data_IF_040700085746
#
_entry.id   IF_040700085746
#
_cell.length_a   1.000
_cell.length_b   1.000
_cell.length_c   1.000
_cell.angle_alpha   90.00
_cell.angle_beta   90.00
_cell.angle_gamma   90.00
#
_symmetry.space_group_name_H-M   'P 1'
#
loop_
_entity.id
_entity.type
_entity.pdbx_description
1 polymer ?
#
# COMPACT_ATOMS: atom_id res chain seq x y z
N UNK A 1 -7.16 15.37 13.11
CA UNK A 1 -7.88 15.28 12.32
C UNK A 1 -7.65 14.47 10.89
N UNK A 2 -8.52 13.88 10.47
CA UNK A 2 -8.70 12.50 9.51
C UNK A 2 -8.73 12.86 8.28
N UNK A 3 -7.23 13.38 8.01
CA UNK A 3 -7.22 14.12 6.49
C UNK A 3 -7.40 12.89 5.61
N UNK A 4 -9.24 12.08 4.86
CA UNK A 4 -9.89 11.73 4.30
C UNK A 4 -8.43 11.45 2.60
N UNK A 5 -7.88 10.21 2.60
CA UNK A 5 -6.83 10.26 1.83
C UNK A 5 -7.05 9.70 0.44
N UNK A 6 -7.55 9.75 -1.12
CA UNK A 6 -7.88 9.56 -1.82
C UNK A 6 -6.51 9.49 -2.24
N UNK A 7 -6.03 7.88 -2.06
CA UNK A 7 -5.01 7.73 -3.02
C UNK A 7 -5.95 6.80 -4.29
N UNK A 8 -5.80 7.46 -5.82
CA UNK A 8 -6.33 6.54 -6.33
C UNK A 8 -5.81 5.43 -7.00
N UNK A 9 -5.54 3.72 -5.99
CA UNK A 9 -5.05 3.02 -6.62
C UNK A 9 -4.99 2.59 -8.02
N UNK A 10 -4.11 2.94 -8.79
CA UNK A 10 -4.86 2.68 -10.34
C UNK A 10 -4.27 1.16 -10.79
N UNK A 11 -3.49 0.49 -10.07
CA UNK A 11 -3.37 -1.00 -10.19
C UNK A 11 -4.92 -1.50 -9.71
N UNK A 12 -5.17 -3.50 -10.74
CA UNK A 12 -6.35 -4.14 -10.55
C UNK A 12 -6.02 -4.70 -9.50
N UNK A 13 -7.01 -4.93 -8.28
CA UNK A 13 -7.23 -6.10 -7.48
C UNK A 13 -6.29 -7.70 -7.86
N UNK A 14 -6.44 -8.05 -9.21
CA UNK A 14 -6.15 -9.09 -9.50
C UNK A 14 -4.16 -9.08 -10.21
N UNK A 15 -4.04 -7.96 -10.29
CA UNK A 15 -2.55 -7.37 -10.37
C UNK A 15 -1.87 -7.50 -9.08
N UNK A 16 -2.31 -6.86 -8.08
CA UNK A 16 -2.40 -6.90 -6.80
C UNK A 16 -1.90 -7.95 -6.01
N UNK A 17 -2.78 -8.69 -6.31
CA UNK A 17 -2.79 -10.49 -5.66
C UNK A 17 -2.07 -11.11 -6.14
N UNK A 18 -1.97 -10.63 -7.72
CA UNK A 18 -0.57 -11.42 -8.43
C UNK A 18 0.83 -11.08 -8.16
N UNK A 19 1.35 -9.88 -7.96
CA UNK A 19 2.26 -9.26 -7.22
C UNK A 19 2.34 -9.74 -5.90
N UNK A 20 1.69 -10.23 -4.85
CA UNK A 20 1.31 -10.41 -3.43
C UNK A 20 2.10 -12.19 -3.80
N UNK A 21 1.61 -12.91 -4.56
CA UNK A 21 1.78 -14.08 -5.45
C UNK A 21 3.58 -14.75 -5.32
N UNK A 22 3.75 -13.32 -6.11
CA UNK A 22 5.15 -13.50 -6.97
C UNK A 22 6.21 -12.26 -5.48
N UNK A 23 5.77 -11.73 -4.94
CA UNK A 23 6.50 -10.90 -3.71
C UNK A 23 7.21 -12.03 -2.88
N UNK A 24 8.52 -12.24 -2.82
CA UNK A 24 9.03 -13.23 -1.63
C UNK A 24 9.68 -12.30 -0.67
N UNK A 25 9.83 -11.24 -0.03
CA UNK A 25 10.24 -10.14 0.64
C UNK A 25 9.40 -10.17 1.15
N UNK A 26 9.56 -9.68 2.98
CA UNK A 26 8.43 -9.79 3.81
C UNK A 26 7.92 -8.21 3.31
N UNK A 27 8.66 -7.44 3.68
CA UNK A 27 8.50 -5.61 3.83
C UNK A 27 7.28 -5.43 2.20
N UNK A 28 8.04 -6.52 1.05
CA UNK A 28 7.23 -6.04 -0.27
C UNK A 28 5.81 -6.57 -0.02
N UNK A 29 5.35 -7.94 0.65
CA UNK A 29 4.41 -8.09 0.65
C UNK A 29 3.37 -7.28 1.45
N UNK A 30 3.86 -6.77 2.76
CA UNK A 30 3.54 -5.64 3.57
C UNK A 30 3.16 -4.38 2.85
N UNK A 31 3.77 -4.12 1.99
CA UNK A 31 3.41 -3.00 0.86
C UNK A 31 2.18 -3.46 0.30
N UNK A 32 2.37 -4.44 -0.28
CA UNK A 32 1.00 -4.37 -1.55
C UNK A 32 -0.09 -4.94 -0.61
N UNK A 33 0.22 -5.38 -0.03
CA UNK A 33 -1.20 -5.94 1.38
C UNK A 33 -1.84 -4.22 1.54
N UNK A 34 -0.95 -3.20 1.81
CA UNK A 34 -1.19 -1.96 1.92
C UNK A 34 -2.51 -1.38 0.46
N UNK A 35 -1.81 -1.40 -0.26
CA UNK A 35 -2.46 -0.80 -1.89
C UNK A 35 -3.17 -1.95 -1.86
N UNK A 36 -3.57 -3.39 -1.62
CA UNK A 36 -4.66 -4.01 -2.06
C UNK A 36 -5.63 -3.62 -1.04
N UNK A 37 -5.71 -3.60 0.31
CA UNK A 37 -6.52 -2.66 1.31
C UNK A 37 -7.28 -1.41 1.06
N UNK A 38 -6.51 -0.82 0.32
CA UNK A 38 -6.51 0.89 -0.11
C UNK A 38 -7.53 0.52 -1.56
N UNK A 39 -7.22 -0.47 -2.20
CA UNK A 39 -8.12 -0.67 -3.38
C UNK A 39 -9.54 -1.36 -3.19
N UNK A 40 -9.22 -2.48 -2.24
CA UNK A 40 -10.69 -2.96 -1.83
C UNK A 40 -11.68 -1.48 -0.99
N UNK A 41 -10.77 -0.82 -0.62
CA UNK A 41 -11.41 0.27 0.19
C UNK A 41 -12.20 -0.12 1.60
N UNK A 42 -11.63 -1.12 2.14
CA UNK A 42 -11.37 -2.01 3.24
C UNK A 42 -11.12 -0.94 4.52
N UNK A 43 -9.89 0.06 3.92
CA UNK A 43 -9.76 0.59 5.25
C UNK A 43 -9.87 2.18 4.56
N UNK A 44 -9.92 3.11 5.03
CA UNK A 44 -10.46 4.13 4.95
C UNK A 44 -9.02 5.57 5.74
N UNK A 45 -8.55 5.01 6.27
CA UNK A 45 -7.87 6.04 7.17
C UNK A 45 -6.39 5.17 7.30
N UNK A 46 -5.62 6.07 7.44
CA UNK A 46 -3.71 5.86 7.33
C UNK A 46 -3.56 4.72 8.75
N UNK A 47 -3.87 5.58 9.76
CA UNK A 47 -4.19 5.24 11.30
C UNK A 47 -4.25 3.52 11.15
N UNK A 48 -5.11 3.21 10.79
CA UNK A 48 -6.14 1.64 10.68
C UNK A 48 -5.50 0.98 9.99
N UNK A 49 -4.75 1.23 8.86
CA UNK A 49 -3.52 1.05 8.26
C UNK A 49 -2.08 0.84 8.68
N UNK A 50 -1.51 1.58 9.61
CA UNK A 50 -0.56 1.69 10.24
C UNK A 50 -0.87 0.46 11.33
N UNK A 51 -1.83 0.50 12.16
CA UNK A 51 -2.13 -0.46 13.23
C UNK A 51 -2.43 -1.58 12.50
N UNK A 52 -3.21 -2.35 11.27
CA UNK A 52 -2.82 -3.42 10.94
C UNK A 52 -1.69 -4.12 10.21
N UNK A 53 -0.94 -2.53 9.93
CA UNK A 53 0.48 -3.34 9.32
C UNK A 53 1.51 -3.58 10.85
N UNK A 54 1.37 -3.12 12.28
CA UNK A 54 2.10 -3.11 13.19
C UNK A 54 3.07 -1.61 12.76
N UNK A 55 3.13 -1.05 11.83
CA UNK A 55 4.18 0.28 11.30
C UNK A 55 3.78 1.59 11.95
N UNK A 56 4.03 2.26 11.73
CA UNK A 56 4.43 4.01 12.19
C UNK A 56 3.27 4.35 10.77
N UNK A 57 2.62 5.04 11.77
CA UNK A 57 1.99 6.27 10.26
C UNK A 57 3.26 6.90 8.99
N UNK A 58 3.71 7.36 9.73
CA UNK A 58 5.10 7.56 9.25
C UNK A 58 5.54 7.05 8.37
N UNK A 59 5.76 5.64 8.25
CA UNK A 59 6.12 4.63 7.73
C UNK A 59 5.09 4.42 6.20
N UNK A 60 3.88 4.38 6.89
CA UNK A 60 2.86 4.61 5.90
C UNK A 60 2.72 5.13 4.79
N UNK A 61 3.25 6.63 5.41
CA UNK A 61 3.03 7.99 4.46
C UNK A 61 4.35 7.99 3.65
N UNK A 62 5.49 7.60 4.13
CA UNK A 62 6.58 7.71 3.26
C UNK A 62 6.42 6.91 1.88
N UNK A 63 5.70 5.14 2.26
CA UNK A 63 5.07 4.50 1.05
C UNK A 63 4.48 5.40 0.76
N UNK A 64 3.43 5.63 0.48
CA UNK A 64 2.35 6.27 -0.06
C UNK A 64 2.85 7.40 -1.16
N UNK A 65 3.72 8.34 -0.30
CA UNK A 65 4.51 9.09 -0.69
C UNK A 65 5.38 8.69 -2.48
N UNK A 66 5.76 7.70 -1.81
CA UNK A 66 7.31 6.93 -2.80
C UNK A 66 5.54 6.35 -4.03
N UNK A 67 4.37 5.74 -4.21
CA UNK A 67 3.40 5.11 -4.25
C UNK A 67 3.04 6.04 -6.24
N UNK A 68 2.61 7.87 -5.32
CA UNK A 68 2.10 8.66 -6.12
C UNK A 68 3.21 9.30 -6.91
N UNK A 69 4.75 8.74 -6.79
CA UNK A 69 6.14 9.36 -7.31
C UNK A 69 6.40 8.49 -8.61
N UNK A 70 6.11 7.16 -8.62
CA UNK A 70 6.57 6.01 -9.35
C UNK A 70 5.54 5.38 -9.80
N UNK A 71 4.37 5.14 -8.96
CA UNK A 71 3.62 4.12 -8.62
C UNK A 71 4.20 2.85 -8.30
N UNK A 72 3.58 1.49 -8.90
CA UNK A 72 3.96 0.64 -8.04
C UNK A 72 5.37 -0.26 -8.53
N UNK A 73 5.61 0.05 -9.68
CA UNK A 73 7.16 -0.03 -10.87
C UNK A 73 8.15 0.55 -10.10
N UNK A 74 8.22 1.84 -9.27
CA UNK A 74 9.25 2.30 -8.22
C UNK A 74 9.27 1.57 -6.69
N UNK A 75 8.19 0.54 -6.53
CA UNK A 75 7.97 -0.34 -5.26
C UNK A 75 8.73 -1.69 -5.36
N UNK A 76 8.59 -2.20 -6.56
CA UNK A 76 8.88 -3.86 -6.83
C UNK A 76 10.60 -4.04 -7.56
N UNK A 77 11.25 -2.99 -7.12
CA UNK A 77 12.37 -2.89 -8.34
C UNK A 77 13.55 -2.98 -7.44
N UNK A 78 13.87 -4.03 -6.56
CA UNK A 78 15.18 -4.95 -6.37
C UNK A 78 15.24 -5.89 -5.63
#
# INVERSE_FOLDING_TARGET
>A
MANQFKVAVKETRAELQHRLKRAVKAHTKERLQMLYWLKTRVVNTRTELAQRLERDESTIYRWLKRYQQGGISCYAVK
#
